data_IF_295965109611
#
_entry.id   IF_295965109611
#
_cell.length_a   1.000
_cell.length_b   1.000
_cell.length_c   1.000
_cell.angle_alpha   90.00
_cell.angle_beta   90.00
_cell.angle_gamma   90.00
#
_symmetry.space_group_name_H-M   'P 1'
#
loop_
_entity.id
_entity.type
_entity.pdbx_description
1 polymer ?
#
# COMPACT_ATOMS: atom_id res chain seq x y z
N UNK A 1 -48.39 7.92 -18.27
CA UNK A 1 -47.75 7.73 -16.98
C UNK A 1 -46.26 6.79 -17.43
N UNK A 2 -45.10 8.15 -16.91
CA UNK A 2 -43.75 7.32 -17.53
C UNK A 2 -43.09 6.72 -16.14
N UNK A 3 -43.22 5.12 -16.21
CA UNK A 3 -42.86 4.71 -15.17
C UNK A 3 -41.04 5.16 -15.27
N UNK A 4 -40.80 5.38 -14.63
CA UNK A 4 -39.39 5.86 -14.47
C UNK A 4 -38.48 4.37 -14.56
N UNK A 5 -37.63 3.91 -15.24
CA UNK A 5 -36.63 2.43 -14.64
C UNK A 5 -35.38 3.75 -14.44
N UNK A 6 -35.50 3.13 -12.82
CA UNK A 6 -34.60 3.79 -12.19
C UNK A 6 -33.13 2.66 -12.07
N UNK A 7 -32.82 2.59 -12.78
CA UNK A 7 -31.74 1.35 -13.06
C UNK A 7 -30.61 1.51 -12.07
N UNK A 8 -30.90 1.09 -10.78
CA UNK A 8 -29.99 1.55 -9.97
C UNK A 8 -29.38 0.85 -9.94
N UNK A 9 -27.71 1.29 -10.29
CA UNK A 9 -26.47 0.45 -10.63
C UNK A 9 -25.84 0.09 -9.21
N UNK A 10 -26.03 -0.68 -8.53
CA UNK A 10 -25.68 -1.33 -7.28
C UNK A 10 -23.99 -1.07 -7.57
N UNK A 11 -23.49 -0.49 -6.35
CA UNK A 11 -21.99 -0.05 -6.51
C UNK A 11 -20.98 -1.30 -6.48
N UNK A 12 -20.28 -1.38 -7.63
CA UNK A 12 -19.15 -2.74 -7.27
C UNK A 12 -18.31 -2.17 -6.82
N UNK A 13 -18.47 -3.24 -5.20
CA UNK A 13 -17.32 -3.21 -4.43
C UNK A 13 -16.47 -4.49 -4.84
N UNK A 14 -14.68 -3.65 -5.17
CA UNK A 14 -14.14 -4.90 -4.79
C UNK A 14 -14.52 -5.94 -4.02
N UNK A 15 -14.45 -6.81 -4.72
CA UNK A 15 -14.15 -8.41 -3.77
C UNK A 15 -13.72 -8.74 -2.71
N UNK A 16 -12.16 -8.10 -2.58
CA UNK A 16 -11.20 -8.09 -1.69
C UNK A 16 -10.58 -7.04 -1.46
N UNK A 17 -10.97 -6.12 -0.91
CA UNK A 17 -10.23 -4.58 -0.13
C UNK A 17 -9.71 -4.77 1.21
N UNK A 18 -8.58 -4.45 1.33
CA UNK A 18 -7.50 -4.08 2.33
C UNK A 18 -7.18 -2.61 2.79
N UNK A 19 -7.24 -2.72 4.02
CA UNK A 19 -6.80 -1.15 4.81
C UNK A 19 -5.24 -1.05 4.86
N UNK A 20 -4.77 0.17 5.14
CA UNK A 20 -3.60 -0.85 5.55
C UNK A 20 -3.16 -1.14 6.20
N UNK A 21 -3.99 -0.89 7.81
CA UNK A 21 -3.16 -1.55 8.89
C UNK A 21 -3.32 -3.53 8.73
N UNK A 22 -4.28 -3.78 7.22
CA UNK A 22 -4.79 -5.39 7.67
C UNK A 22 -3.88 -6.05 6.26
N UNK A 23 -3.22 -5.28 5.40
CA UNK A 23 -2.07 -5.08 4.64
C UNK A 23 -0.65 -5.44 5.00
N UNK A 24 0.00 -4.23 6.96
CA UNK A 24 0.90 -4.57 7.53
C UNK A 24 0.45 -5.97 8.48
N UNK A 25 -0.61 -6.50 8.83
CA UNK A 25 -1.14 -7.32 9.47
C UNK A 25 -0.76 -8.24 8.52
N UNK A 26 -1.35 -8.74 7.81
CA UNK A 26 -0.65 -9.59 6.55
C UNK A 26 0.73 -10.00 6.22
N UNK A 27 1.48 -9.69 6.96
CA UNK A 27 3.27 -9.46 6.71
C UNK A 27 3.29 -10.93 7.27
N UNK A 28 3.89 -12.22 6.86
CA UNK A 28 4.43 -13.08 7.41
C UNK A 28 5.81 -13.02 8.30
N UNK A 29 5.54 -13.48 9.37
CA UNK A 29 6.86 -13.12 10.14
C UNK A 29 8.32 -13.40 9.56
N UNK A 30 8.37 -13.64 8.44
CA UNK A 30 9.71 -14.74 8.02
C UNK A 30 9.67 -15.10 6.75
N UNK A 31 10.01 -14.79 6.11
CA UNK A 31 11.19 -15.49 4.71
C UNK A 31 9.99 -15.95 3.57
N UNK A 32 9.23 -14.96 2.75
CA UNK A 32 8.63 -15.18 1.47
C UNK A 32 9.83 -15.60 0.66
N UNK A 33 10.78 -16.33 0.02
CA UNK A 33 10.97 -16.54 -1.35
C UNK A 33 11.17 -16.28 -1.90
N UNK A 34 12.01 -15.04 -2.77
CA UNK A 34 11.56 -14.26 -3.52
C UNK A 34 10.85 -15.09 -4.91
N UNK A 35 9.92 -14.36 -5.90
CA UNK A 35 9.35 -14.58 -6.47
C UNK A 35 9.95 -15.21 -7.93
N UNK A 36 10.39 -16.27 -8.46
CA UNK A 36 11.05 -16.46 -9.52
C UNK A 36 11.02 -15.90 -10.60
N UNK A 37 12.23 -15.41 -11.49
CA UNK A 37 12.75 -14.19 -12.17
C UNK A 37 12.83 -13.08 -11.75
N UNK A 38 12.53 -12.95 -10.39
CA UNK A 38 12.23 -11.19 -9.75
C UNK A 38 14.16 -10.69 -10.20
N UNK A 39 15.01 -11.58 -9.95
CA UNK A 39 16.76 -10.96 -9.98
C UNK A 39 16.82 -10.16 -11.67
N UNK A 40 15.82 -10.52 -12.57
CA UNK A 40 15.77 -9.51 -13.86
C UNK A 40 15.66 -8.21 -13.61
N UNK A 41 14.76 -7.84 -11.99
CA UNK A 41 14.61 -6.31 -11.98
C UNK A 41 15.64 -5.48 -11.77
N UNK A 42 15.79 -4.56 -12.50
CA UNK A 42 16.85 -3.79 -12.10
C UNK A 42 16.37 -3.30 -10.34
N UNK A 43 15.58 -3.12 -10.01
CA UNK A 43 14.92 -2.88 -8.58
C UNK A 43 15.39 -3.72 -7.44
N UNK A 44 15.81 -5.16 -7.80
CA UNK A 44 16.23 -5.92 -7.18
C UNK A 44 17.04 -5.74 -5.91
N UNK A 45 16.23 -6.27 -4.90
CA UNK A 45 16.78 -6.54 -3.87
C UNK A 45 17.47 -7.84 -3.73
N UNK A 46 18.31 -7.83 -2.91
CA UNK A 46 18.57 -9.68 -2.63
C UNK A 46 18.15 -10.27 -1.02
N UNK A 47 18.00 -8.98 -0.40
CA UNK A 47 17.34 -9.18 1.13
C UNK A 47 15.97 -8.33 1.62
N UNK A 48 14.98 -8.59 1.70
CA UNK A 48 13.37 -8.38 1.71
C UNK A 48 13.64 -6.85 2.53
N UNK A 49 13.07 -5.97 2.15
CA UNK A 49 13.28 -4.34 3.06
C UNK A 49 12.03 -4.67 3.92
N UNK A 50 11.80 -3.82 5.33
CA UNK A 50 10.50 -3.94 5.67
C UNK A 50 9.87 -2.78 5.20
N UNK A 51 8.81 -2.48 5.04
CA UNK A 51 8.07 -1.44 4.70
C UNK A 51 8.36 -0.16 5.20
N UNK A 52 8.46 1.02 4.72
CA UNK A 52 9.05 2.30 4.75
C UNK A 52 8.30 2.61 6.22
N UNK A 53 6.61 2.48 5.66
CA UNK A 53 5.98 2.95 7.11
C UNK A 53 5.91 2.54 8.60
N UNK A 54 6.74 0.96 8.71
CA UNK A 54 7.29 0.80 10.00
C UNK A 54 8.74 1.50 10.47
N UNK A 55 9.22 2.26 9.48
CA UNK A 55 10.59 2.63 9.73
C UNK A 55 10.22 4.07 10.10
N UNK A 56 10.79 4.97 11.78
CA UNK A 56 10.53 6.25 11.94
C UNK A 56 11.59 6.98 10.66
N UNK A 57 10.74 8.51 10.54
CA UNK A 57 11.21 9.04 9.51
C UNK A 57 13.02 9.54 9.71
N UNK A 58 13.00 9.37 9.08
CA UNK A 58 15.23 10.15 8.99
C UNK A 58 15.05 11.53 9.48
N UNK A 59 16.44 11.86 9.73
CA UNK A 59 16.12 13.19 9.60
C UNK A 59 16.42 13.84 8.52
N UNK A 60 16.38 13.56 7.06
CA UNK A 60 16.25 14.43 6.27
C UNK A 60 14.72 14.28 6.20
N UNK A 61 14.56 13.46 5.87
CA UNK A 61 12.46 13.22 5.49
C UNK A 61 12.20 14.00 6.70
N UNK A 62 12.70 14.16 7.96
CA UNK A 62 11.99 14.73 9.37
C UNK A 62 11.96 16.22 8.85
N UNK A 63 13.70 17.02 8.53
CA UNK A 63 13.62 18.59 7.93
C UNK A 63 12.66 18.95 7.09
N UNK A 64 12.43 18.10 5.96
CA UNK A 64 11.56 18.10 5.00
C UNK A 64 10.28 17.81 4.89
N UNK A 65 9.63 17.26 6.05
CA UNK A 65 8.15 17.44 7.02
C UNK A 65 8.22 18.56 7.43
N UNK A 66 8.99 18.81 8.22
CA UNK A 66 8.79 20.33 8.96
C UNK A 66 8.48 21.35 8.00
N UNK A 67 9.65 21.82 6.93
CA UNK A 67 9.88 22.95 5.64
C UNK A 67 8.43 22.80 4.66
N UNK A 68 7.90 21.56 4.43
CA UNK A 68 7.05 21.67 3.09
C UNK A 68 5.54 21.21 4.11
N UNK A 69 5.51 21.02 5.18
CA UNK A 69 3.73 21.30 6.03
C UNK A 69 3.38 19.83 5.31
N UNK A 70 3.73 18.67 5.32
CA UNK A 70 3.17 17.66 5.00
C UNK A 70 2.85 16.41 5.62
N UNK A 71 1.60 17.34 6.09
CA UNK A 71 0.68 16.59 7.37
C UNK A 71 -0.39 15.23 6.18
N UNK A 72 0.23 13.90 6.34
CA UNK A 72 -0.48 12.93 5.78
C UNK A 72 -1.54 12.31 7.32
N UNK A 73 -2.51 13.08 6.69
CA UNK A 73 -4.38 12.67 7.65
C UNK A 73 -4.45 11.22 7.52
#
# INVERSE_FOLDING_TARGET
MVTENDETCEPIFAKHSYGREDLLAMMGKNTMKPPLGIKRCPFYMDTAQTPIILMPFSDTEMVRRILHGFFVK
#
